data_IF_790863992444
#
_entry.id   IF_790863992444
#
_cell.length_a   1.000
_cell.length_b   1.000
_cell.length_c   1.000
_cell.angle_alpha   90.00
_cell.angle_beta   90.00
_cell.angle_gamma   90.00
#
_symmetry.space_group_name_H-M   'P 1'
#
loop_
_entity.id
_entity.type
_entity.pdbx_description
1 polymer ?
#
# COMPACT_ATOMS: atom_id res chain seq x y z
N UNK A 1 -14.73 12.09 -14.73
CA UNK A 1 -14.91 10.61 -13.74
C UNK A 1 -15.71 10.94 -12.43
N UNK A 2 -16.15 10.75 -11.13
CA UNK A 2 -16.54 10.48 -9.95
C UNK A 2 -15.47 11.11 -9.26
N UNK A 3 -15.59 12.09 -8.46
CA UNK A 3 -14.74 12.26 -7.27
C UNK A 3 -14.15 10.66 -6.21
N UNK A 4 -12.85 10.82 -6.50
CA UNK A 4 -12.75 9.38 -5.36
C UNK A 4 -13.08 9.90 -3.88
N UNK A 5 -14.19 10.38 -3.40
CA UNK A 5 -14.62 10.77 -2.19
C UNK A 5 -14.46 9.33 -1.47
N UNK A 6 -14.45 9.39 0.14
CA UNK A 6 -14.66 8.45 1.18
C UNK A 6 -16.39 7.75 0.39
N UNK A 7 -16.98 8.68 0.44
CA UNK A 7 -18.76 8.53 0.12
C UNK A 7 -19.02 7.32 -0.67
N UNK A 8 -17.92 8.19 -2.20
CA UNK A 8 -18.58 7.43 -3.66
C UNK A 8 -17.41 6.39 -3.78
N UNK A 9 -16.26 5.82 -2.53
CA UNK A 9 -14.96 4.91 -2.83
C UNK A 9 -16.44 3.54 -2.18
N UNK A 10 -16.85 4.10 -0.82
CA UNK A 10 -17.77 3.39 -0.02
C UNK A 10 -18.79 2.46 -0.54
N UNK A 11 -19.62 3.67 -1.20
CA UNK A 11 -20.98 2.99 -2.78
C UNK A 11 -20.75 2.24 -3.59
N UNK A 12 -19.66 2.13 -3.91
CA UNK A 12 -18.54 1.46 -4.62
C UNK A 12 -18.35 -0.13 -4.66
N UNK A 13 -17.96 0.26 -3.61
CA UNK A 13 -17.02 -1.23 -3.21
C UNK A 13 -18.20 -2.11 -2.81
N UNK A 14 -18.99 -1.66 -1.25
CA UNK A 14 -20.52 -2.07 -1.32
C UNK A 14 -21.22 -2.48 -2.55
N UNK A 15 -21.51 -1.72 -3.80
CA UNK A 15 -22.13 -2.36 -4.94
C UNK A 15 -21.60 -3.57 -5.23
N UNK A 16 -20.56 -3.48 -5.51
CA UNK A 16 -19.20 -4.65 -6.50
C UNK A 16 -19.55 -5.61 -5.42
N UNK A 17 -18.99 -5.66 -4.36
CA UNK A 17 -19.49 -6.66 -3.22
C UNK A 17 -20.68 -7.35 -3.13
N UNK A 18 -21.53 -6.60 -3.11
CA UNK A 18 -22.95 -7.23 -3.29
C UNK A 18 -23.14 -8.20 -4.06
N UNK A 19 -22.41 -8.52 -5.24
CA UNK A 19 -22.86 -9.24 -6.43
C UNK A 19 -21.99 -10.05 -6.39
N UNK A 20 -20.12 -9.59 -5.69
CA UNK A 20 -19.39 -11.00 -5.96
C UNK A 20 -19.53 -12.01 -4.78
N UNK A 21 -18.74 -13.02 -5.78
CA UNK A 21 -18.92 -14.52 -5.33
C UNK A 21 -17.58 -15.05 -5.72
N UNK A 22 -17.34 -16.06 -4.45
CA UNK A 22 -15.68 -16.67 -4.53
C UNK A 22 -16.39 -17.44 -5.66
N UNK A 23 -15.45 -17.57 -6.52
CA UNK A 23 -15.43 -18.41 -8.13
C UNK A 23 -14.50 -19.74 -7.18
N UNK A 24 -15.16 -20.83 -7.54
CA UNK A 24 -14.59 -22.34 -7.56
C UNK A 24 -13.82 -22.70 -7.74
N UNK A 25 -12.59 -22.41 -8.33
CA UNK A 25 -11.54 -22.14 -8.59
C UNK A 25 -10.30 -21.61 -7.14
N UNK A 26 -11.05 -20.95 -6.87
CA UNK A 26 -10.25 -20.44 -5.66
C UNK A 26 -10.82 -20.59 -4.14
N UNK A 27 -11.97 -21.41 -4.00
CA UNK A 27 -12.51 -21.74 -2.44
C UNK A 27 -11.70 -22.20 -1.84
N UNK A 28 -10.83 -23.49 -2.82
CA UNK A 28 -9.75 -24.28 -2.02
C UNK A 28 -8.72 -23.55 -1.36
N UNK A 29 -8.05 -22.24 -1.85
CA UNK A 29 -7.00 -21.66 -1.34
C UNK A 29 -7.74 -20.56 -0.37
N UNK A 30 -8.59 -19.66 -0.79
CA UNK A 30 -9.33 -19.04 0.29
C UNK A 30 -9.62 -19.78 1.48
N UNK A 31 -10.20 -21.26 1.90
CA UNK A 31 -10.94 -21.81 2.72
C UNK A 31 -9.65 -21.85 3.58
N UNK A 32 -8.39 -22.06 2.86
CA UNK A 32 -7.13 -22.73 3.95
C UNK A 32 -6.70 -21.56 4.36
N UNK A 33 -6.76 -20.47 4.03
CA UNK A 33 -6.43 -18.82 4.68
C UNK A 33 -7.76 -18.67 5.31
N UNK A 34 -8.54 -18.49 5.53
CA UNK A 34 -9.52 -18.32 6.39
C UNK A 34 -10.05 -18.97 7.20
N UNK A 35 -9.94 -20.53 7.08
CA UNK A 35 -9.75 -21.82 8.20
C UNK A 35 -8.66 -20.92 9.24
N UNK A 36 -7.56 -20.78 8.90
CA UNK A 36 -5.90 -20.53 9.76
C UNK A 36 -5.97 -19.04 10.43
N UNK A 37 -6.85 -18.41 9.62
CA UNK A 37 -7.12 -16.78 10.64
C UNK A 37 -8.68 -17.15 11.47
N UNK A 38 -9.43 -17.64 11.59
CA UNK A 38 -10.40 -17.83 12.11
C UNK A 38 -10.12 -18.52 13.50
N UNK A 39 -9.13 -19.82 13.39
CA UNK A 39 -8.69 -20.77 14.49
C UNK A 39 -8.53 -20.38 15.81
N UNK A 40 -9.18 -20.58 16.40
CA UNK A 40 -8.93 -20.15 18.14
C UNK A 40 -7.66 -19.66 18.52
N UNK A 41 -6.90 -20.19 18.32
CA UNK A 41 -5.17 -20.00 18.59
C UNK A 41 -4.63 -18.72 17.95
N UNK A 42 -5.02 -18.56 16.49
CA UNK A 42 -4.19 -16.97 15.61
C UNK A 42 -5.55 -16.24 15.83
N UNK A 43 -6.58 -16.69 16.30
CA UNK A 43 -7.76 -14.91 16.06
C UNK A 43 -7.27 -14.40 17.70
N UNK A 44 -7.41 -15.47 18.59
CA UNK A 44 -6.34 -14.93 19.99
C UNK A 44 -6.11 -13.37 19.81
N UNK A 45 -4.97 -13.26 18.81
CA UNK A 45 -3.92 -12.31 18.89
C UNK A 45 -4.45 -11.15 18.10
N UNK A 46 -5.35 -11.70 17.19
CA UNK A 46 -6.48 -10.38 16.57
C UNK A 46 -7.29 -9.77 17.54
N UNK A 47 -8.01 -10.17 18.10
CA UNK A 47 -8.58 -10.24 19.14
C UNK A 47 -8.70 -9.57 20.49
N UNK A 48 -7.35 -10.12 20.55
CA UNK A 48 -6.72 -9.01 21.87
C UNK A 48 -5.88 -7.93 21.27
N UNK A 49 -5.31 -7.95 20.02
CA UNK A 49 -5.12 -6.26 19.77
C UNK A 49 -5.82 -5.91 19.29
N UNK A 50 -7.17 -6.40 18.96
CA UNK A 50 -9.08 -4.95 18.80
C UNK A 50 -9.16 -4.50 20.21
N UNK A 51 -8.88 -5.51 21.04
CA UNK A 51 -9.16 -5.12 22.60
C UNK A 51 -8.31 -4.32 22.99
N UNK A 52 -7.04 -4.04 22.61
CA UNK A 52 -5.84 -3.59 23.12
C UNK A 52 -6.23 -1.79 22.61
N UNK A 53 -6.43 -1.83 20.95
CA UNK A 53 -6.73 -0.35 20.35
C UNK A 53 -8.61 -0.43 20.94
N UNK A 54 -9.34 -0.80 21.34
CA UNK A 54 -10.49 -0.23 22.12
C UNK A 54 -9.72 0.67 23.05
N UNK A 55 -9.38 -0.16 23.93
CA UNK A 55 -8.55 0.56 25.31
C UNK A 55 -7.99 2.30 25.03
N UNK A 56 -7.61 2.11 23.70
CA UNK A 56 -6.69 3.26 23.45
C UNK A 56 -7.52 4.41 22.47
N UNK A 57 -8.84 3.90 22.42
CA UNK A 57 -10.27 5.09 22.33
C UNK A 57 -10.42 4.56 20.31
N UNK A 58 -9.16 3.54 19.78
CA UNK A 58 -9.63 2.83 18.50
C UNK A 58 -10.37 1.76 18.49
N UNK A 59 -11.59 2.01 17.51
CA UNK A 59 -12.38 0.68 16.96
C UNK A 59 -12.14 0.19 16.39
N UNK A 60 -11.13 -0.71 16.25
CA UNK A 60 -10.78 -1.73 14.41
C UNK A 60 -11.37 -2.90 14.72
N UNK A 61 -12.08 -3.27 13.71
CA UNK A 61 -12.61 -4.94 14.12
C UNK A 61 -11.20 -6.23 14.23
N UNK A 62 -11.84 -7.35 15.14
CA UNK A 62 -10.56 -8.33 14.86
C UNK A 62 -10.10 -8.80 13.29
N UNK A 63 -11.54 -8.76 12.75
CA UNK A 63 -11.47 -9.43 11.42
C UNK A 63 -10.48 -8.42 10.05
N UNK A 64 -10.38 -7.42 10.21
CA UNK A 64 -9.42 -6.56 9.42
C UNK A 64 -7.88 -5.92 9.80
N UNK A 65 -7.85 -6.59 11.15
CA UNK A 65 -6.48 -6.76 11.75
C UNK A 65 -5.93 -7.69 11.19
N UNK A 66 -6.87 -9.04 11.12
CA UNK A 66 -6.38 -10.60 10.74
C UNK A 66 -6.34 -10.46 8.77
N UNK A 67 -7.09 -10.08 8.06
CA UNK A 67 -7.11 -9.77 6.61
C UNK A 67 -6.22 -8.82 6.48
N UNK A 68 -5.95 -7.40 7.41
CA UNK A 68 -4.62 -7.08 6.85
C UNK A 68 -3.26 -7.46 7.16
N UNK A 69 -3.17 -8.32 8.03
CA UNK A 69 -1.78 -9.01 8.31
C UNK A 69 -1.74 -10.17 7.33
N UNK A 70 -2.48 -10.80 7.09
CA UNK A 70 -2.47 -11.90 5.87
C UNK A 70 -2.23 -10.81 4.27
N UNK A 71 -2.01 -9.75 4.16
CA UNK A 71 -1.98 -9.32 2.84
C UNK A 71 -0.85 -8.67 3.47
N UNK A 72 -0.30 -7.90 4.13
CA UNK A 72 1.30 -7.87 4.39
C UNK A 72 2.08 -8.38 4.80
N UNK A 73 1.94 -9.74 5.68
CA UNK A 73 2.90 -10.63 6.11
C UNK A 73 2.41 -11.79 5.81
N UNK A 74 1.62 -12.41 4.82
CA UNK A 74 1.40 -13.44 4.78
C UNK A 74 0.93 -14.29 5.85
N UNK A 75 1.01 -16.05 5.71
CA UNK A 75 1.09 -17.23 6.33
C UNK A 75 2.45 -16.57 7.58
N UNK A 76 2.28 -16.37 8.65
CA UNK A 76 2.82 -15.64 9.56
C UNK A 76 2.45 -16.58 11.31
N UNK A 77 2.66 -17.98 11.12
CA UNK A 77 1.64 -18.72 12.49
C UNK A 77 2.46 -18.12 14.49
N UNK A 78 3.42 -17.71 13.91
CA UNK A 78 4.65 -17.22 15.03
C UNK A 78 4.42 -15.53 15.26
N UNK A 79 3.75 -14.94 14.48
CA UNK A 79 3.51 -12.99 14.45
C UNK A 79 4.98 -12.33 14.94
N UNK A 80 5.60 -12.77 13.71
CA UNK A 80 7.00 -12.37 14.14
C UNK A 80 7.47 -11.06 12.62
N UNK A 81 6.61 -11.06 11.94
CA UNK A 81 6.39 -9.63 10.77
C UNK A 81 5.53 -9.32 11.62
N UNK A 82 5.81 -8.04 11.10
CA UNK A 82 5.08 -6.59 11.18
C UNK A 82 4.03 -6.44 10.41
N UNK A 83 2.52 -5.99 10.75
CA UNK A 83 1.24 -5.85 9.94
C UNK A 83 1.55 -4.87 8.84
N UNK A 84 2.31 -3.87 9.25
CA UNK A 84 2.66 -2.74 8.17
C UNK A 84 3.24 -3.14 6.61
N UNK A 85 4.30 -4.06 6.95
CA UNK A 85 4.93 -4.23 5.88
C UNK A 85 5.96 -5.85 5.41
N UNK A 86 5.36 -6.57 6.26
CA UNK A 86 5.84 -8.19 6.68
C UNK A 86 7.61 -8.16 6.76
N UNK A 87 8.03 -7.06 7.34
CA UNK A 87 9.05 -6.97 7.88
C UNK A 87 9.67 -7.77 9.15
N UNK A 88 10.10 -8.34 9.83
CA UNK A 88 10.46 -8.56 11.09
C UNK A 88 10.10 -7.39 12.02
N UNK A 89 9.62 -7.59 13.24
CA UNK A 89 9.22 -6.43 14.27
C UNK A 89 10.28 -5.92 15.33
N UNK A 90 10.88 -7.03 15.19
CA UNK A 90 12.22 -7.30 16.20
C UNK A 90 13.17 -6.21 15.83
N UNK A 91 13.27 -5.81 14.43
CA UNK A 91 14.18 -4.92 13.95
C UNK A 91 13.59 -3.76 12.89
N UNK A 92 14.58 -2.69 12.45
CA UNK A 92 14.30 -1.51 11.96
C UNK A 92 13.83 -2.27 10.63
N UNK A 93 12.52 -1.37 10.38
CA UNK A 93 12.32 -2.00 8.87
C UNK A 93 12.74 -1.12 8.01
N UNK A 94 13.23 -2.31 6.85
CA UNK A 94 14.03 -1.49 5.35
C UNK A 94 12.33 -1.73 4.53
N UNK A 95 11.58 -2.58 4.62
CA UNK A 95 10.55 -2.07 3.36
C UNK A 95 9.70 -1.17 3.79
N UNK A 96 8.37 -0.57 3.32
CA UNK A 96 7.91 0.88 3.25
C UNK A 96 6.45 0.55 4.07
N UNK A 97 6.32 1.42 5.14
CA UNK A 97 6.83 2.27 5.78
C UNK A 97 8.21 1.89 6.57
N UNK A 98 9.32 2.64 6.32
CA UNK A 98 10.56 2.32 6.75
C UNK A 98 10.67 2.85 7.78
N UNK A 99 11.94 2.47 8.61
CA UNK A 99 12.54 2.98 9.48
C UNK A 99 11.46 2.71 10.91
N UNK A 100 10.91 1.80 11.23
CA UNK A 100 9.87 1.37 11.97
C UNK A 100 10.36 0.48 12.97
N UNK A 101 9.77 0.44 14.51
CA UNK A 101 10.31 -0.09 15.24
C UNK A 101 12.21 -0.22 15.68
N UNK A 102 12.73 -1.40 16.05
CA UNK A 102 12.19 -2.41 16.61
C UNK A 102 11.27 -2.59 17.85
N UNK A 103 10.23 -3.25 17.83
CA UNK A 103 9.32 -3.27 19.12
C UNK A 103 9.33 -4.26 19.92
N UNK A 104 8.66 -4.22 21.14
CA UNK A 104 8.90 -4.94 22.15
C UNK A 104 8.14 -6.68 21.79
N UNK A 105 7.24 -6.35 21.44
CA UNK A 105 6.18 -7.55 20.75
C UNK A 105 5.19 -7.29 19.78
N UNK A 106 4.68 -8.49 18.36
CA UNK A 106 3.54 -8.12 17.80
C UNK A 106 2.87 -6.95 17.90
N UNK A 107 2.16 -6.96 19.20
CA UNK A 107 0.92 -6.06 19.65
C UNK A 107 1.61 -4.42 19.37
N UNK A 108 2.93 -4.19 19.91
CA UNK A 108 3.35 -2.94 19.45
C UNK A 108 3.57 -2.63 18.10
N UNK A 109 4.22 -3.55 17.47
CA UNK A 109 4.15 -3.04 16.11
C UNK A 109 2.66 -3.15 15.32
N UNK A 110 1.61 -3.85 15.69
CA UNK A 110 0.34 -3.42 15.06
C UNK A 110 -0.69 -2.11 15.57
N UNK A 111 -0.12 -1.86 16.88
CA UNK A 111 -0.57 -0.28 17.28
C UNK A 111 0.05 0.26 16.32
N UNK A 112 1.86 0.54 16.20
CA UNK A 112 2.89 1.17 15.45
C UNK A 112 1.70 1.25 13.93
N UNK A 113 1.48 0.28 13.31
CA UNK A 113 1.19 -0.22 12.37
C UNK A 113 -0.34 0.83 11.32
N UNK A 114 -1.04 0.44 12.78
CA UNK A 114 -2.41 1.03 12.75
C UNK A 114 -2.81 2.18 12.73
N UNK A 115 -1.81 2.79 13.79
CA UNK A 115 -2.49 3.96 14.09
C UNK A 115 -1.46 5.04 13.76
N UNK A 116 -0.41 4.42 13.64
CA UNK A 116 0.53 6.15 12.81
C UNK A 116 1.48 5.86 11.30
N UNK A 117 1.08 4.67 10.73
CA UNK A 117 0.86 4.20 9.42
C UNK A 117 -0.24 4.70 8.20
N UNK A 118 0.20 5.13 6.90
CA UNK A 118 -0.90 5.12 6.34
C UNK A 118 -1.26 3.69 6.23
N UNK A 119 -3.09 3.58 5.96
CA UNK A 119 -3.51 4.59 6.05
C UNK A 119 -4.96 5.22 6.82
N UNK A 120 -3.44 4.87 8.24
CA UNK A 120 -4.19 5.14 9.31
C UNK A 120 -5.50 4.37 9.89
N UNK A 121 -5.42 2.71 10.00
CA UNK A 121 -6.73 2.60 10.01
C UNK A 121 -6.97 2.70 11.04
N UNK A 122 -6.50 2.49 12.05
CA UNK A 122 -7.55 2.37 13.85
C UNK A 122 -8.05 4.62 13.76
N UNK A 123 -7.58 4.87 13.18
CA UNK A 123 -8.42 6.40 12.95
C UNK A 123 -10.04 5.80 11.93
N UNK A 124 -10.08 5.13 11.18
CA UNK A 124 -11.19 4.69 10.25
C UNK A 124 -11.83 4.70 11.17
N UNK A 125 -13.78 4.84 10.79
CA UNK A 125 -14.87 4.54 11.48
C UNK A 125 -16.23 3.76 10.78
N UNK A 126 -15.77 4.12 9.45
CA UNK A 126 -16.94 3.15 9.06
C UNK A 126 -16.60 1.72 8.87
N UNK A 127 -16.95 1.21 9.67
CA UNK A 127 -16.87 -0.36 9.66
C UNK A 127 -18.51 -1.33 8.54
N UNK A 128 -18.76 -0.62 7.88
CA UNK A 128 -19.40 -1.71 7.08
C UNK A 128 -18.65 -1.83 5.58
N UNK A 129 -19.68 -2.75 5.51
CA UNK A 129 -18.80 -3.66 4.03
C UNK A 129 -17.90 -3.05 3.05
N UNK A 130 -18.90 -2.15 2.57
CA UNK A 130 -18.21 -0.82 1.76
C UNK A 130 -16.91 0.00 2.17
N UNK A 131 -17.35 0.31 3.54
CA UNK A 131 -16.40 0.77 4.67
C UNK A 131 -14.92 0.14 4.75
N UNK A 132 -15.53 -0.94 5.13
CA UNK A 132 -13.85 -1.71 5.69
C UNK A 132 -13.24 -2.50 4.07
N UNK A 133 -14.02 -2.07 2.67
CA UNK A 133 -13.27 -2.09 1.46
C UNK A 133 -12.34 -0.95 1.35
N UNK A 134 -13.25 0.10 1.43
CA UNK A 134 -12.47 1.46 1.18
C UNK A 134 -11.30 1.71 2.14
N UNK A 135 -10.74 1.33 2.96
CA UNK A 135 -10.13 1.92 4.33
C UNK A 135 -8.72 0.63 3.30
N UNK A 136 -8.70 -0.75 3.42
CA UNK A 136 -8.18 -1.47 2.31
C UNK A 136 -7.40 -1.44 0.98
N UNK A 137 -8.91 -0.79 0.43
CA UNK A 137 -8.18 -0.33 -0.87
C UNK A 137 -6.97 1.02 -0.66
N UNK A 138 -7.33 1.77 0.37
CA UNK A 138 -6.48 3.09 0.51
C UNK A 138 -4.48 2.41 0.92
N UNK A 139 -4.48 1.34 1.39
CA UNK A 139 -3.55 0.30 1.98
C UNK A 139 -2.61 0.69 0.28
N UNK A 140 -3.55 0.28 -0.88
CA UNK A 140 -2.63 0.26 -1.78
C UNK A 140 -2.80 1.29 -2.86
N UNK A 141 -3.42 2.23 -2.53
CA UNK A 141 -3.66 3.35 -3.09
C UNK A 141 -5.14 3.32 -4.16
N UNK A 142 -5.25 4.49 -4.62
CA UNK A 142 -6.97 4.97 -5.34
C UNK A 142 -5.94 4.61 -7.01
N UNK A 143 -5.74 4.04 -7.16
CA UNK A 143 -4.88 3.73 -8.87
C UNK A 143 -5.93 3.16 -9.63
N UNK A 144 -6.93 1.94 -9.01
CA UNK A 144 -7.60 1.16 -9.30
C UNK A 144 -8.77 1.63 -10.02
N UNK A 145 -9.72 2.45 -8.67
CA UNK A 145 -10.91 3.44 -8.07
C UNK A 145 -10.76 4.44 -9.35
N UNK A 146 -9.70 5.23 -9.49
CA UNK A 146 -9.93 6.32 -10.72
C UNK A 146 -9.72 5.86 -12.15
N UNK A 147 -9.45 3.74 -12.23
CA UNK A 147 -9.32 3.59 -13.39
C UNK A 147 -10.80 3.25 -13.61
N UNK A 148 -12.04 3.21 -12.85
CA UNK A 148 -13.04 2.15 -12.89
C UNK A 148 -12.62 0.93 -12.93
N UNK A 149 -11.94 0.40 -12.46
CA UNK A 149 -11.59 -1.23 -12.93
C UNK A 149 -11.21 -1.89 -11.09
N UNK A 150 -12.17 -3.12 -11.69
CA UNK A 150 -12.56 -3.72 -9.83
C UNK A 150 -10.39 -3.94 -9.50
N UNK A 151 -10.28 -3.52 -8.23
CA UNK A 151 -8.99 -3.70 -7.20
C UNK A 151 -9.15 -4.96 -7.03
N UNK A 152 -8.10 -5.45 -7.76
CA UNK A 152 -7.46 -7.03 -7.45
C UNK A 152 -7.05 -7.72 -6.17
N UNK A 153 -6.94 -6.25 -4.94
CA UNK A 153 -5.96 -6.87 -3.89
C UNK A 153 -7.77 -6.95 -3.22
N UNK A 154 -8.85 -6.81 -3.26
CA UNK A 154 -9.81 -6.47 -2.99
C UNK A 154 -10.65 -7.98 -3.44
N UNK A 155 -10.83 -7.95 -5.01
CA UNK A 155 -11.44 -8.90 -5.21
C UNK A 155 -11.23 -9.97 -6.49
N UNK A 156 -9.48 -10.06 -6.11
CA UNK A 156 -9.20 -11.71 -6.93
C UNK A 156 -9.62 -12.24 -6.15
N UNK A 157 -9.64 -13.67 -6.91
CA UNK A 157 -10.97 -14.70 -6.34
C UNK A 157 -12.32 -15.01 -6.23
N UNK A 158 -13.07 -13.51 -6.62
CA UNK A 158 -14.07 -13.55 -7.12
C UNK A 158 -14.57 -13.00 -8.04
N UNK A 159 -15.88 -12.98 -8.79
CA UNK A 159 -16.85 -12.95 -10.09
C UNK A 159 -16.87 -11.35 -10.28
N UNK A 160 -16.41 -10.85 -9.63
CA UNK A 160 -15.56 -9.35 -9.79
C UNK A 160 -14.76 -9.03 -10.40
N UNK A 161 -13.31 -9.41 -10.36
CA UNK A 161 -12.50 -9.28 -11.10
C UNK A 161 -11.88 -10.34 -11.62
N UNK A 162 -11.63 -10.09 -13.06
CA UNK A 162 -10.98 -10.44 -14.09
C UNK A 162 -8.88 -10.70 -14.26
N UNK A 163 -8.88 -9.55 -14.76
CA UNK A 163 -7.72 -8.89 -14.79
C UNK A 163 -7.58 -7.83 -14.71
N UNK A 164 -5.94 -6.94 -14.79
CA UNK A 164 -6.11 -5.72 -14.51
C UNK A 164 -5.75 -5.15 -13.48
N UNK A 165 -4.03 -5.38 -13.29
CA UNK A 165 -3.07 -5.19 -12.09
C UNK A 165 -2.09 -4.42 -12.60
N UNK A 166 -1.56 -3.06 -11.23
CA UNK A 166 -0.47 -2.22 -11.32
C UNK A 166 0.58 -3.32 -11.29
N UNK A 167 1.50 -4.00 -12.16
CA UNK A 167 2.72 -4.64 -12.12
C UNK A 167 3.82 -4.08 -11.49
N UNK A 168 4.05 -2.93 -11.51
CA UNK A 168 5.17 -1.75 -11.07
C UNK A 168 4.26 -0.83 -11.04
N UNK A 169 5.04 -0.09 -9.77
CA UNK A 169 4.42 1.79 -10.11
C UNK A 169 3.85 2.74 -11.04
N UNK A 170 2.85 2.73 -10.81
CA UNK A 170 2.27 3.55 -12.20
C UNK A 170 1.91 2.80 -13.43
N UNK A 171 2.59 1.39 -13.30
CA UNK A 171 2.34 0.89 -14.58
C UNK A 171 1.53 -0.49 -14.71
N UNK A 172 0.06 0.26 -14.93
CA UNK A 172 -1.13 -1.03 -15.30
C UNK A 172 -1.10 -1.91 -16.18
N UNK A 173 -1.02 -2.98 -16.13
CA UNK A 173 -1.03 -3.97 -17.19
C UNK A 173 -2.66 -4.32 -17.05
N UNK A 174 -3.51 -4.28 -18.29
CA UNK A 174 -5.04 -4.66 -18.45
C UNK A 174 -5.17 -6.25 -18.34
N UNK A 175 -4.16 -7.33 -18.88
CA UNK A 175 -3.95 -8.67 -18.79
C UNK A 175 -3.58 -9.07 -17.72
N UNK A 176 -2.94 -8.22 -17.37
CA UNK A 176 -2.37 -9.25 -15.30
C UNK A 176 -3.12 -9.50 -14.77
N UNK A 177 -3.03 -10.46 -14.09
CA UNK A 177 -3.81 -11.17 -13.59
C UNK A 177 -3.47 -12.00 -12.52
N UNK A 178 -3.87 -11.20 -10.91
CA UNK A 178 -3.24 -11.26 -10.28
C UNK A 178 -3.92 -12.72 -9.36
N UNK A 179 -2.72 -13.20 -8.63
CA UNK A 179 -2.19 -14.78 -7.93
C UNK A 179 -3.13 -14.55 -6.17
N UNK A 180 -2.76 -13.48 -5.83
CA UNK A 180 -3.37 -13.27 -4.38
C UNK A 180 -4.74 -13.17 -4.12
N UNK A 181 -4.85 -13.81 -2.93
CA UNK A 181 -6.09 -13.43 -2.68
C UNK A 181 -6.77 -12.38 -2.25
N UNK A 182 -8.24 -11.79 -2.75
CA UNK A 182 -8.25 -10.68 -2.62
C UNK A 182 -8.94 -10.22 -0.90
N UNK A 183 -9.02 -9.21 -0.72
CA UNK A 183 -9.60 -9.08 1.02
C UNK A 183 -11.16 -9.45 1.18
N UNK A 184 -11.57 -8.95 -0.67
CA UNK A 184 -13.72 -9.15 -0.20
C UNK A 184 -13.48 -10.82 -0.32
N UNK A 185 -12.73 -11.22 -0.98
CA UNK A 185 -12.90 -12.85 -1.06
C UNK A 185 -12.62 -13.69 0.44
N UNK A 186 -11.33 -13.32 1.13
CA UNK A 186 -11.05 -13.65 2.24
C UNK A 186 -12.43 -13.51 3.35
N UNK A 187 -12.81 -12.42 3.31
CA UNK A 187 -13.94 -11.89 4.39
C UNK A 187 -15.01 -12.79 4.25
N UNK A 188 -15.56 -12.99 3.29
CA UNK A 188 -16.35 -13.70 2.92
C UNK A 188 -16.03 -15.59 2.89
N UNK A 189 -14.52 -15.98 3.12
CA UNK A 189 -14.58 -17.15 3.21
C UNK A 189 -14.35 -17.25 4.83
N UNK A 190 -14.26 -16.10 5.33
CA UNK A 190 -14.05 -16.02 7.11
C UNK A 190 -15.19 -16.29 7.84
N UNK A 191 -15.79 -15.77 7.14
CA UNK A 191 -17.87 -15.91 7.38
C UNK A 191 -18.46 -17.10 7.65
N UNK A 192 -17.92 -17.84 6.64
CA UNK A 192 -18.01 -19.59 6.71
C UNK A 192 -17.58 -20.08 7.86
N UNK A 193 -16.30 -19.80 8.18
CA UNK A 193 -15.88 -20.41 9.37
C UNK A 193 -16.12 -19.52 10.80
N UNK A 194 -16.28 -18.18 10.73
CA UNK A 194 -16.44 -18.07 11.63
C UNK A 194 -17.63 -16.55 11.85
N UNK A 195 -19.11 -16.66 12.97
CA UNK A 195 -20.14 -15.94 12.84
C UNK A 195 -20.09 -14.75 13.26
N UNK A 196 -18.90 -14.24 14.14
CA UNK A 196 -18.11 -13.02 14.47
C UNK A 196 -17.95 -12.03 13.64
N UNK A 197 -17.52 -12.38 12.41
CA UNK A 197 -17.04 -11.80 11.17
C UNK A 197 -18.13 -10.73 10.74
N UNK A 198 -18.89 -10.15 11.57
CA UNK A 198 -19.41 -9.07 11.16
C UNK A 198 -19.08 -7.60 11.24
N UNK A 199 -20.33 -7.16 9.87
CA UNK A 199 -20.04 -5.74 9.69
C UNK A 199 -20.97 -4.97 10.10
N UNK A 200 -20.79 -3.58 10.27
CA UNK A 200 -21.59 -2.60 11.15
C UNK A 200 -22.61 -2.67 9.99
N UNK A 201 -24.10 -1.97 10.02
CA UNK A 201 -25.11 -1.82 9.47
C UNK A 201 -25.19 -0.09 9.08
N UNK A 202 -23.99 0.61 10.55
CA UNK A 202 -24.95 2.18 10.60
C UNK A 202 -23.51 2.78 9.62
N UNK A 203 -24.06 3.03 8.49
CA UNK A 203 -22.77 4.16 7.43
C UNK A 203 -22.95 5.34 8.28
N UNK A 204 -21.89 5.40 9.45
CA UNK A 204 -20.95 6.56 9.89
C UNK A 204 -20.34 7.34 8.77
N UNK A 205 -20.41 8.41 8.83
CA UNK A 205 -19.49 9.45 7.92
C UNK A 205 -18.04 8.61 8.03
N UNK A 206 -17.23 8.00 6.98
CA UNK A 206 -16.25 8.08 7.04
C UNK A 206 -15.85 9.35 6.78
N UNK A 207 -14.86 9.27 8.32
CA UNK A 207 -14.14 10.44 9.07
C UNK A 207 -14.17 11.80 7.95
N UNK A 208 -14.49 13.14 8.02
CA UNK A 208 -14.20 14.09 7.20
C UNK A 208 -13.17 14.28 6.72
N UNK A 209 -12.97 14.83 5.93
CA UNK A 209 -10.79 14.64 5.29
C UNK A 209 -10.32 15.46 6.27
N UNK A 210 -8.91 14.83 6.87
CA UNK A 210 -8.74 15.73 7.61
C UNK A 210 -7.22 15.16 7.29
N UNK A 211 -6.22 15.92 7.36
CA UNK A 211 -4.86 15.62 6.31
C UNK A 211 -4.38 14.10 6.56
N UNK A 212 -3.14 13.25 6.12
CA UNK A 212 -2.62 12.57 6.73
C UNK A 212 -1.65 13.37 6.84
N UNK A 213 -0.09 13.03 7.86
CA UNK A 213 0.89 13.59 7.88
C UNK A 213 1.79 13.43 7.01
N UNK A 214 2.65 14.49 6.62
CA UNK A 214 4.04 14.92 5.27
C UNK A 214 4.39 13.67 5.23
N UNK A 215 4.53 12.70 6.07
CA UNK A 215 5.51 11.34 5.43
C UNK A 215 4.89 10.62 4.96
N UNK A 216 3.38 10.51 4.76
CA UNK A 216 3.23 9.24 4.17
C UNK A 216 2.67 9.39 2.68
N UNK A 217 2.75 10.77 2.09
CA UNK A 217 2.77 11.07 0.83
C UNK A 217 4.77 10.97 -0.02
N UNK A 218 5.35 10.75 0.61
CA UNK A 218 6.35 10.66 0.18
C UNK A 218 7.54 9.07 0.38
N UNK A 219 6.75 8.57 1.15
CA UNK A 219 6.99 7.00 1.46
C UNK A 219 6.59 5.73 0.51
N UNK A 220 4.93 5.96 0.04
CA UNK A 220 4.30 5.24 -0.28
C UNK A 220 5.01 4.87 -1.63
N UNK A 221 5.58 6.30 -2.23
CA UNK A 221 6.05 6.20 -3.28
C UNK A 221 7.87 5.96 -3.78
N UNK A 222 8.40 5.65 -2.58
CA UNK A 222 9.59 5.14 -2.38
C UNK A 222 10.05 3.87 -2.21
N UNK A 223 8.94 2.93 -2.38
CA UNK A 223 9.74 1.36 -2.17
C UNK A 223 10.31 0.78 -3.84
N UNK A 224 9.00 1.14 -4.57
CA UNK A 224 9.64 0.82 -5.84
C UNK A 224 10.99 1.52 -6.22
N UNK A 225 11.43 2.24 -5.72
CA UNK A 225 12.95 2.83 -5.96
C UNK A 225 14.33 1.61 -5.61
N UNK A 226 13.63 0.41 -4.04
CA UNK A 226 15.41 -0.33 -3.96
C UNK A 226 15.22 -1.34 -4.39
N UNK A 227 14.23 -1.91 -5.25
CA UNK A 227 14.06 -3.73 -5.58
C UNK A 227 14.74 -3.56 -6.78
N UNK A 228 14.78 -2.19 -7.25
CA UNK A 228 15.68 -2.57 -8.65
C UNK A 228 17.39 -2.48 -8.90
N UNK A 229 18.22 -2.41 -7.43
CA UNK A 229 19.67 -2.77 -7.90
C UNK A 229 20.26 -4.24 -7.54
N UNK A 230 19.53 -4.92 -6.94
CA UNK A 230 19.61 -6.38 -6.48
C UNK A 230 19.13 -7.33 -7.56
N UNK A 231 18.06 -7.30 -8.09
CA UNK A 231 17.25 -8.08 -9.25
C UNK A 231 18.00 -8.03 -10.39
N UNK A 232 18.64 -6.82 -10.71
CA UNK A 232 19.07 -6.81 -12.48
C UNK A 232 20.46 -7.06 -12.83
N UNK A 233 21.47 -7.58 -11.63
CA UNK A 233 22.59 -8.08 -11.97
C UNK A 233 23.10 -9.19 -12.20
N UNK A 234 22.17 -10.17 -12.13
CA UNK A 234 21.71 -11.67 -12.41
C UNK A 234 22.19 -11.96 -13.41
N UNK A 235 22.20 -11.37 -14.65
CA UNK A 235 21.90 -12.10 -16.76
C UNK A 235 21.90 -10.98 -17.11
N UNK A 236 23.56 -10.73 -17.88
CA UNK A 236 24.23 -11.16 -19.14
C UNK A 236 25.53 -10.97 -18.66
N UNK A 237 26.26 -12.06 -18.71
CA UNK A 237 27.90 -11.81 -19.18
C UNK A 237 28.14 -11.49 -20.72
N UNK A 238 28.99 -10.36 -21.10
CA UNK A 238 29.55 -10.58 -22.47
C UNK A 238 30.22 -9.31 -22.57
N UNK A 239 31.29 -9.17 -22.60
CA UNK A 239 32.69 -8.95 -23.26
C UNK A 239 33.20 -7.45 -23.31
N UNK A 240 34.31 -7.16 -23.05
CA UNK A 240 35.81 -6.18 -23.79
C UNK A 240 35.67 -4.94 -22.84
N UNK A 241 37.10 -5.20 -21.65
CA UNK A 241 38.53 -4.72 -21.83
C UNK A 241 38.05 -3.37 -22.52
N UNK A 242 38.97 -2.09 -21.88
CA UNK A 242 40.34 -1.96 -21.53
C UNK A 242 40.69 -0.72 -20.51
N UNK A 243 41.84 -0.63 -19.91
CA UNK A 243 42.96 0.29 -19.54
C UNK A 243 42.17 2.01 -19.28
N UNK A 244 42.40 2.65 -18.05
CA UNK A 244 43.71 2.39 -17.61
C UNK A 244 43.96 3.38 -16.63
N UNK A 245 44.89 3.10 -15.34
CA UNK A 245 45.26 3.66 -14.25
C UNK A 245 45.47 5.05 -14.01
N UNK A 246 45.05 5.76 -12.90
CA UNK A 246 45.92 6.64 -12.61
C UNK A 246 47.00 7.06 -11.97
N UNK A 247 47.90 7.61 -12.23
CA UNK A 247 49.29 8.86 -11.22
C UNK A 247 49.43 10.05 -11.81
N UNK A 248 49.45 11.08 -11.45
CA UNK A 248 50.88 12.11 -11.43
C UNK A 248 51.24 13.06 -12.64
N UNK A 249 50.56 14.45 -12.84
CA UNK A 249 51.76 15.77 -13.48
C UNK A 249 50.89 16.54 -13.21
N UNK A 250 51.55 17.50 -12.24
CA UNK A 250 51.38 19.27 -11.80
C UNK A 250 51.89 19.61 -13.39
N UNK A 251 50.87 20.53 -13.43
CA UNK A 251 51.08 22.04 -14.24
C UNK A 251 49.78 22.73 -13.99
N UNK A 252 49.79 23.95 -13.47
CA UNK A 252 48.91 25.35 -13.38
C UNK A 252 49.50 26.26 -14.14
N UNK A 253 48.70 27.20 -15.18
CA UNK A 253 48.59 28.40 -15.08
C UNK A 253 47.41 28.96 -14.76
N UNK A 254 47.05 30.18 -14.55
CA UNK A 254 46.29 31.09 -14.18
C UNK A 254 44.75 31.54 -14.88
N UNK A 255 43.85 31.94 -14.36
CA UNK A 255 42.85 32.07 -14.68
C UNK A 255 42.12 33.09 -16.04
N UNK A 256 41.45 32.17 -16.67
CA UNK A 256 40.34 32.53 -17.75
C UNK A 256 39.18 33.06 -17.27
N UNK A 257 38.38 33.86 -16.63
CA UNK A 257 37.28 33.80 -16.09
C UNK A 257 36.17 33.70 -17.46
N UNK A 258 35.29 32.99 -17.53
CA UNK A 258 34.20 32.21 -18.88
C UNK A 258 32.93 32.73 -18.11
N UNK A 259 32.62 34.05 -18.92
CA UNK A 259 31.18 33.99 -18.67
C UNK A 259 30.14 32.90 -19.53
N UNK A 260 29.38 32.55 -18.78
CA UNK A 260 28.52 31.56 -19.18
C UNK A 260 28.06 31.82 -20.96
N UNK A 261 27.94 30.99 -21.60
CA UNK A 261 27.30 32.12 -23.04
C UNK A 261 25.86 31.81 -23.02
N UNK A 262 25.00 32.12 -24.21
CA UNK A 262 23.56 32.52 -24.05
C UNK A 262 22.79 31.61 -24.45
N UNK A 263 23.32 29.98 -24.57
CA UNK A 263 22.61 29.00 -24.24
C UNK A 263 22.93 28.20 -22.82
N UNK A 264 23.76 28.31 -22.21
CA UNK A 264 23.44 28.53 -20.79
C UNK A 264 22.44 29.06 -20.20
N UNK A 265 21.90 29.95 -20.62
CA UNK A 265 20.89 30.96 -20.05
C UNK A 265 19.13 29.78 -20.71
N UNK A 266 19.45 29.64 -21.94
CA UNK A 266 18.33 28.78 -22.22
C UNK A 266 18.10 27.80 -21.70
N UNK A 267 19.07 26.48 -21.24
CA UNK A 267 19.08 25.34 -20.54
C UNK A 267 18.13 25.60 -18.77
N UNK A 268 19.13 26.86 -18.46
CA UNK A 268 18.52 27.57 -16.87
C UNK A 268 17.02 28.06 -17.25
N UNK A 269 16.18 28.64 -18.57
CA UNK A 269 15.08 29.07 -18.70
C UNK A 269 13.90 27.49 -18.92
N UNK A 270 14.69 26.48 -19.90
CA UNK A 270 13.86 25.53 -19.80
C UNK A 270 13.62 24.66 -18.49
N UNK A 271 15.03 24.39 -17.75
CA UNK A 271 15.21 23.99 -16.44
C UNK A 271 13.59 24.72 -15.41
N UNK A 272 13.94 26.02 -15.32
CA UNK A 272 13.15 26.63 -14.62
C UNK A 272 11.12 26.75 -15.21
N UNK A 273 10.92 26.57 -16.53
CA UNK A 273 9.80 25.87 -17.07
C UNK A 273 9.48 24.69 -17.00
N UNK A 274 10.26 23.54 -16.82
CA UNK A 274 10.26 22.09 -16.32
C UNK A 274 9.39 22.53 -14.95
N UNK A 275 10.46 22.72 -14.02
CA UNK A 275 10.25 22.66 -12.60
C UNK A 275 8.98 23.61 -12.32
N UNK A 276 8.26 24.60 -12.97
CA UNK A 276 6.90 25.19 -13.03
C UNK A 276 6.34 24.20 -13.19
N UNK A 277 6.26 24.38 -14.48
CA UNK A 277 5.03 22.84 -15.20
C UNK A 277 5.04 21.54 -14.01
N UNK A 278 6.20 21.35 -13.66
CA UNK A 278 6.22 19.86 -12.37
C UNK A 278 5.63 20.41 -11.46
N UNK A 279 6.07 21.22 -11.17
CA UNK A 279 5.43 22.15 -9.07
C UNK A 279 3.88 22.31 -9.80
N UNK A 280 3.24 22.75 -10.81
CA UNK A 280 1.89 23.09 -11.05
C UNK A 280 1.39 21.16 -11.03
N UNK A 281 1.89 20.53 -11.96
CA UNK A 281 1.39 19.45 -12.00
C UNK A 281 1.22 18.58 -10.55
N UNK A 282 2.71 18.62 -9.96
CA UNK A 282 2.36 18.40 -8.03
C UNK A 282 1.54 19.30 -7.39
N UNK A 283 1.13 19.86 -7.62
CA UNK A 283 -0.19 20.81 -7.16
C UNK A 283 -1.41 20.96 -7.37
N UNK A 284 -1.63 20.30 -8.46
CA UNK A 284 -2.80 19.77 -9.43
C UNK A 284 -3.48 18.24 -8.78
N UNK A 285 -2.12 17.56 -8.79
CA UNK A 285 -1.92 16.10 -7.93
C UNK A 285 -2.71 15.67 -6.52
N UNK A 286 -1.49 16.90 -5.55
CA UNK A 286 -1.28 17.40 -4.14
C UNK A 286 -3.08 17.42 -4.17
N UNK A 287 -3.74 18.54 -4.76
CA UNK A 287 -4.93 19.09 -4.44
C UNK A 287 -5.99 17.76 -4.65
N UNK A 288 -5.52 16.97 -5.37
CA UNK A 288 -6.39 15.48 -6.51
C UNK A 288 -6.22 14.85 -5.08
N UNK A 289 -5.10 14.60 -4.26
CA UNK A 289 -4.88 13.65 -2.85
C UNK A 289 -5.48 14.20 -2.12
N UNK A 290 -5.36 15.12 -1.83
CA UNK A 290 -6.34 16.15 -0.66
C UNK A 290 -7.57 16.47 -1.13
N UNK A 291 -8.11 16.22 -2.23
CA UNK A 291 -9.22 16.09 -2.16
C UNK A 291 -10.21 14.84 -2.05
N UNK A 292 -8.89 13.67 -1.44
CA UNK A 292 -9.62 12.28 -1.11
C UNK A 292 -9.10 11.80 -0.08
N UNK A 293 -8.24 12.76 0.98
CA UNK A 293 -8.14 12.25 2.08
C UNK A 293 -8.00 13.25 3.04
#
# INVERSE_FOLDING_TARGET
MPKATNAAMIAANEAVFAKAQIRPEWQGRIDVAARRLCEPKTKAWFTEESARLKRKGYDVPWFMIAVTKEMEAGPDPQFLRSIAQGDRWDRISVNVPKGRGPFDDWHEAADDALIKCAPYMALWKNWTMGGALTISMKYNGLGYFTKGVPNPYLFSGTTAYSSGKYVRDSVFDPQAVSAQVGIAALLLGMQKFDASVVFSNDNVDARPSAAPPKDIVDEATKAARNVRTAAGAGGIAGAANEGAKTTTGTVVPSPATLLPSLAAYSVIGVAVAVMIAATITVARRKAAVEAIW
#
